data_IF_407281708280
#
_entry.id   IF_407281708280
#
_cell.length_a   1.000
_cell.length_b   1.000
_cell.length_c   1.000
_cell.angle_alpha   90.00
_cell.angle_beta   90.00
_cell.angle_gamma   90.00
#
_symmetry.space_group_name_H-M   'P 1'
#
loop_
_entity.id
_entity.type
_entity.pdbx_description
1 polymer ?
#
# COMPACT_ATOMS: atom_id res chain seq x y z
N UNK A 1 -34.66 76.65 7.50
CA UNK A 1 -34.33 75.75 6.76
C UNK A 1 -34.81 74.54 7.09
N UNK A 2 -35.01 73.14 6.83
CA UNK A 2 -35.38 72.42 7.25
C UNK A 2 -34.65 70.95 7.91
N UNK A 3 -33.79 70.96 8.43
CA UNK A 3 -32.37 70.02 8.99
C UNK A 3 -33.11 68.05 8.24
N UNK A 4 -33.93 67.87 8.55
CA UNK A 4 -34.34 66.57 7.77
C UNK A 4 -33.67 66.63 6.57
N UNK A 5 -34.30 67.64 5.81
CA UNK A 5 -33.61 67.02 4.08
C UNK A 5 -32.37 67.80 3.70
N UNK A 6 -31.36 68.54 4.75
CA UNK A 6 -30.23 68.24 4.35
C UNK A 6 -29.81 66.73 5.11
N UNK A 7 -30.19 65.99 6.26
CA UNK A 7 -29.34 64.75 6.33
C UNK A 7 -29.87 63.37 5.76
N UNK A 8 -31.08 63.79 4.39
CA UNK A 8 -31.62 62.65 3.76
C UNK A 8 -30.13 62.91 2.05
N UNK A 9 -30.23 63.84 1.86
CA UNK A 9 -29.31 64.50 0.94
C UNK A 9 -27.98 64.08 1.30
N UNK A 10 -27.26 64.42 2.67
CA UNK A 10 -25.84 63.51 3.05
C UNK A 10 -25.73 62.36 3.27
N UNK A 11 -26.85 61.58 3.56
CA UNK A 11 -27.32 60.27 3.13
C UNK A 11 -26.92 59.59 2.12
N UNK A 12 -27.38 60.23 1.04
CA UNK A 12 -27.75 59.85 0.00
C UNK A 12 -26.18 59.82 -0.99
N UNK A 13 -25.71 60.73 -0.70
CA UNK A 13 -24.39 61.33 -1.42
C UNK A 13 -23.15 60.48 -0.87
N UNK A 14 -23.07 59.83 0.48
CA UNK A 14 -22.42 59.14 1.05
C UNK A 14 -22.58 57.46 0.55
N UNK A 15 -23.66 57.37 0.35
CA UNK A 15 -24.13 55.57 -0.17
C UNK A 15 -23.28 55.47 -2.11
N UNK A 16 -23.62 56.10 -2.40
CA UNK A 16 -23.31 56.77 -4.04
C UNK A 16 -21.72 56.94 -4.53
N UNK A 17 -21.17 57.89 -3.06
CA UNK A 17 -19.44 57.81 -3.32
C UNK A 17 -19.03 55.95 -2.84
N UNK A 18 -19.88 55.34 -1.83
CA UNK A 18 -19.36 54.43 -1.57
C UNK A 18 -19.28 53.10 -2.71
N UNK A 19 -20.40 53.38 -3.21
CA UNK A 19 -20.61 52.39 -4.54
C UNK A 19 -19.32 52.85 -5.35
N UNK A 20 -19.53 53.81 -5.84
CA UNK A 20 -18.21 54.39 -7.12
C UNK A 20 -16.71 53.53 -6.38
N UNK A 21 -16.34 53.86 -5.42
CA UNK A 21 -15.11 53.60 -5.18
C UNK A 21 -15.25 51.88 -4.64
N UNK A 22 -16.07 51.20 -4.62
CA UNK A 22 -16.26 49.71 -4.85
C UNK A 22 -16.40 48.94 -6.13
N UNK A 23 -16.80 50.05 -7.29
CA UNK A 23 -17.16 49.73 -8.40
C UNK A 23 -15.89 50.07 -8.96
N UNK A 24 -14.98 50.96 -8.56
CA UNK A 24 -13.56 51.28 -9.10
C UNK A 24 -12.70 50.37 -8.58
N UNK A 25 -12.67 49.69 -7.54
CA UNK A 25 -11.83 48.94 -6.91
C UNK A 25 -11.65 47.49 -7.61
N UNK A 26 -13.17 47.12 -7.90
CA UNK A 26 -13.26 45.94 -8.56
C UNK A 26 -12.95 45.84 -9.86
N UNK A 27 -12.76 46.90 -10.37
CA UNK A 27 -12.39 47.13 -11.94
C UNK A 27 -11.19 46.99 -11.92
N UNK A 28 -10.54 47.75 -11.27
CA UNK A 28 -9.09 47.61 -10.81
C UNK A 28 -8.40 45.96 -10.54
N UNK A 29 -8.81 45.97 -10.17
CA UNK A 29 -8.63 44.15 -9.63
C UNK A 29 -8.91 43.13 -10.81
N UNK A 30 -9.86 43.43 -11.50
CA UNK A 30 -10.20 42.63 -13.00
C UNK A 30 -9.01 43.20 -13.98
N UNK A 31 -8.67 44.68 -13.85
CA UNK A 31 -7.36 44.08 -14.87
C UNK A 31 -6.67 44.17 -14.67
N UNK A 32 -6.01 44.08 -13.63
CA UNK A 32 -4.80 43.18 -12.62
C UNK A 32 -4.38 41.76 -12.85
N UNK A 33 -5.74 41.19 -13.06
CA UNK A 33 -5.80 39.72 -13.09
C UNK A 33 -6.03 39.78 -14.26
N UNK A 34 -6.67 40.08 -15.64
CA UNK A 34 -6.09 40.39 -17.01
C UNK A 34 -4.79 40.19 -17.80
N UNK A 35 -4.29 41.42 -17.05
CA UNK A 35 -2.69 41.76 -17.25
C UNK A 35 -1.38 41.34 -17.02
N UNK A 36 -1.67 40.44 -15.60
CA UNK A 36 -1.49 38.96 -15.14
C UNK A 36 -1.04 38.00 -16.38
N UNK A 37 -0.45 38.20 -17.38
CA UNK A 37 0.13 37.37 -18.23
C UNK A 37 0.47 35.72 -17.93
N UNK A 38 0.10 34.94 -18.23
CA UNK A 38 0.69 33.61 -17.81
C UNK A 38 2.23 33.57 -18.08
N UNK A 39 2.93 33.92 -16.58
CA UNK A 39 4.52 33.77 -17.06
C UNK A 39 4.66 32.35 -18.24
N UNK A 40 5.07 32.65 -19.06
CA UNK A 40 5.59 31.31 -20.21
C UNK A 40 6.33 30.22 -19.79
N UNK A 41 5.51 29.17 -19.21
CA UNK A 41 5.98 27.71 -18.94
C UNK A 41 7.19 27.33 -19.85
N UNK A 42 8.53 27.75 -19.32
CA UNK A 42 9.49 26.91 -20.01
C UNK A 42 9.42 24.89 -19.73
N UNK A 43 9.10 24.82 -20.87
CA UNK A 43 9.17 23.36 -20.46
C UNK A 43 10.02 22.56 -19.97
N UNK A 44 11.45 23.01 -20.02
CA UNK A 44 12.41 22.12 -19.51
C UNK A 44 12.77 22.13 -17.71
N UNK A 45 11.80 23.29 -17.33
CA UNK A 45 11.45 22.76 -15.70
C UNK A 45 11.21 21.38 -15.44
N UNK A 46 9.94 21.02 -16.12
CA UNK A 46 9.47 19.84 -15.87
C UNK A 46 10.04 18.78 -16.32
N UNK A 47 10.83 18.39 -16.88
CA UNK A 47 11.91 17.59 -17.31
C UNK A 47 13.06 17.52 -16.17
N UNK A 48 13.69 18.03 -15.11
CA UNK A 48 14.48 18.04 -14.29
C UNK A 48 14.52 17.36 -13.19
N UNK A 49 13.01 17.24 -12.55
CA UNK A 49 13.25 16.99 -11.52
C UNK A 49 12.35 16.02 -10.65
N UNK A 50 11.38 15.40 -11.56
CA UNK A 50 10.41 14.51 -11.29
C UNK A 50 10.38 12.96 -11.52
N UNK A 51 11.96 12.69 -12.38
CA UNK A 51 12.43 11.13 -13.11
C UNK A 51 12.82 10.23 -12.47
N UNK A 52 13.36 10.44 -10.70
CA UNK A 52 13.75 9.58 -9.88
C UNK A 52 12.85 8.87 -8.94
N UNK A 53 11.77 9.09 -8.82
CA UNK A 53 10.78 8.98 -7.75
C UNK A 53 9.39 8.57 -7.82
N UNK A 54 9.10 8.76 -9.52
CA UNK A 54 7.54 8.32 -9.55
C UNK A 54 7.39 9.52 -9.12
N UNK A 55 5.78 10.02 -9.96
CA UNK A 55 4.99 10.92 -9.96
C UNK A 55 4.03 11.29 -8.21
N UNK A 56 5.03 12.59 -7.43
CA UNK A 56 4.28 12.32 -5.97
C UNK A 56 2.72 12.28 -6.03
N UNK A 57 1.94 12.30 -5.18
CA UNK A 57 0.38 12.22 -4.61
C UNK A 57 0.16 14.01 -5.19
N UNK A 58 -0.74 13.84 -5.97
CA UNK A 58 -1.29 15.19 -6.07
C UNK A 58 -1.02 16.05 -7.61
N UNK A 59 -0.29 14.99 -8.20
CA UNK A 59 0.67 15.48 -9.18
C UNK A 59 -0.10 15.68 -10.31
N UNK A 60 -1.46 15.46 -10.37
CA UNK A 60 -2.58 16.14 -11.04
C UNK A 60 -3.20 17.48 -10.78
N UNK A 61 -3.45 17.09 -9.09
CA UNK A 61 -3.62 18.63 -8.45
C UNK A 61 -2.62 19.49 -8.68
N UNK A 62 -1.51 19.70 -8.53
CA UNK A 62 -0.50 20.79 -8.65
C UNK A 62 -0.44 21.23 -10.27
N UNK A 63 -0.48 19.91 -11.26
CA UNK A 63 -0.77 20.47 -12.93
C UNK A 63 -2.26 21.15 -12.92
N UNK A 64 -3.01 21.06 -12.44
CA UNK A 64 -4.36 21.39 -12.78
C UNK A 64 -4.55 22.99 -12.10
N UNK A 65 -4.34 22.62 -10.79
CA UNK A 65 -3.92 24.83 -10.15
C UNK A 65 -2.77 25.56 -10.72
N UNK A 66 -1.78 24.65 -11.63
CA UNK A 66 -0.35 25.64 -12.21
C UNK A 66 -1.37 26.61 -12.96
N UNK A 67 -2.38 26.07 -13.80
CA UNK A 67 -2.21 26.52 -14.94
C UNK A 67 -4.28 26.95 -15.35
N UNK A 68 -4.81 27.25 -14.20
CA UNK A 68 -6.44 27.68 -14.25
C UNK A 68 -6.90 26.98 -15.25
N UNK A 69 -7.18 25.54 -15.75
CA UNK A 69 -7.50 24.82 -16.99
C UNK A 69 -8.81 25.15 -17.50
N UNK A 70 -9.00 25.27 -18.20
CA UNK A 70 -10.11 25.04 -19.34
C UNK A 70 -10.27 23.61 -19.23
N UNK A 71 -11.25 23.12 -19.79
CA UNK A 71 -11.51 21.50 -19.68
C UNK A 71 -10.12 20.50 -20.93
N UNK A 72 -10.58 21.35 -21.95
CA UNK A 72 -9.42 20.87 -22.99
C UNK A 72 -7.78 20.34 -22.15
N UNK A 73 -7.37 22.10 -21.37
CA UNK A 73 -6.02 21.45 -21.13
C UNK A 73 -5.52 20.60 -19.88
N UNK A 74 -6.82 20.02 -18.88
CA UNK A 74 -7.46 19.62 -17.75
C UNK A 74 -7.14 18.01 -18.60
N UNK A 75 -7.54 17.77 -19.59
CA UNK A 75 -6.96 16.69 -20.60
C UNK A 75 -5.78 16.62 -21.46
N UNK A 76 -5.15 17.49 -21.20
CA UNK A 76 -3.76 17.51 -21.92
C UNK A 76 -2.76 17.12 -20.36
N UNK A 77 -3.23 17.35 -19.31
CA UNK A 77 -2.17 17.61 -17.98
C UNK A 77 -2.79 15.86 -17.67
N UNK A 78 -4.08 15.62 -17.95
CA UNK A 78 -4.30 13.92 -17.27
C UNK A 78 -3.28 12.90 -18.40
N UNK A 79 -3.58 13.20 -19.97
CA UNK A 79 -2.75 12.29 -20.65
C UNK A 79 -1.17 12.50 -20.35
N UNK A 80 -0.66 13.43 -20.55
CA UNK A 80 0.90 13.76 -19.63
C UNK A 80 1.23 13.06 -18.61
N UNK A 81 0.07 13.23 -17.33
CA UNK A 81 0.51 12.39 -16.34
C UNK A 81 0.54 10.42 -16.42
N UNK A 82 -0.39 10.63 -17.44
CA UNK A 82 -0.82 8.86 -17.72
C UNK A 82 0.23 8.26 -18.74
N UNK A 83 1.20 9.32 -19.49
CA UNK A 83 2.04 8.54 -20.16
C UNK A 83 3.18 8.74 -19.13
N UNK A 84 3.22 9.30 -18.24
CA UNK A 84 4.81 9.20 -17.56
C UNK A 84 4.57 8.02 -16.15
N UNK A 85 3.39 7.57 -15.62
CA UNK A 85 3.03 6.98 -14.83
C UNK A 85 3.16 5.33 -15.33
N UNK A 86 4.46 4.67 -14.07
CA UNK A 86 4.39 3.22 -14.30
C UNK A 86 3.21 2.87 -13.42
N UNK A 87 2.65 1.74 -14.01
CA UNK A 87 1.25 1.27 -12.67
C UNK A 87 1.83 -0.11 -12.87
N UNK A 88 1.76 -0.62 -11.30
CA UNK A 88 2.41 -1.78 -10.71
C UNK A 88 1.85 -2.80 -11.74
N UNK A 89 2.39 -3.63 -11.87
CA UNK A 89 1.87 -5.09 -12.72
C UNK A 89 0.38 -5.69 -11.66
N UNK A 90 -0.46 -5.39 -11.83
CA UNK A 90 -1.68 -7.05 -11.11
C UNK A 90 -0.73 -8.07 -10.76
N UNK A 91 -0.83 -8.61 -9.83
CA UNK A 91 -0.39 -10.01 -9.27
C UNK A 91 -0.83 -11.41 -10.74
N UNK A 92 0.04 -11.87 -11.46
CA UNK A 92 -0.30 -13.41 -11.96
C UNK A 92 -1.24 -13.81 -11.37
N UNK A 93 -2.47 -14.02 -12.06
CA UNK A 93 -3.19 -15.00 -11.59
C UNK A 93 -2.58 -16.58 -11.92
N UNK A 94 -3.01 -17.25 -10.97
CA UNK A 94 -2.53 -18.33 -11.24
C UNK A 94 -0.68 -19.41 -10.78
N UNK A 95 0.06 -17.80 -10.13
CA UNK A 95 1.22 -18.15 -10.08
C UNK A 95 0.84 -18.17 -8.66
N UNK A 96 0.39 -19.09 -7.63
CA UNK A 96 0.11 -18.99 -6.21
C UNK A 96 1.54 -19.89 -5.85
N UNK A 97 2.20 -20.55 -6.32
CA UNK A 97 3.54 -20.86 -6.30
C UNK A 97 5.05 -19.99 -6.32
N UNK A 98 4.59 -19.18 -6.21
CA UNK A 98 5.76 -17.94 -6.03
C UNK A 98 6.14 -17.72 -4.76
N UNK A 99 5.70 -18.32 -3.51
CA UNK A 99 6.09 -18.41 -2.39
C UNK A 99 5.53 -17.09 -1.55
N UNK A 100 4.90 -16.30 -2.34
CA UNK A 100 4.39 -15.22 -2.19
C UNK A 100 3.13 -15.58 -0.98
N UNK A 101 3.08 -14.72 0.50
CA UNK A 101 2.26 -14.60 1.72
C UNK A 101 0.82 -13.77 0.77
N UNK A 102 -0.24 -14.11 1.63
CA UNK A 102 -1.41 -13.94 0.77
C UNK A 102 -1.23 -12.49 0.96
N UNK A 103 -0.56 -11.31 2.09
CA UNK A 103 -0.24 -10.39 2.72
C UNK A 103 0.31 -9.41 1.87
N UNK A 104 1.57 -10.24 1.33
CA UNK A 104 2.40 -9.72 0.20
C UNK A 104 1.17 -9.31 -1.17
N UNK A 105 0.19 -10.45 -1.60
CA UNK A 105 -0.65 -10.52 -2.64
C UNK A 105 -1.67 -9.25 -2.42
N UNK A 106 -2.13 -9.18 -1.06
CA UNK A 106 -2.64 -8.08 -1.01
C UNK A 106 -2.49 -6.81 -1.04
N UNK A 107 -1.20 -6.17 -0.71
CA UNK A 107 -0.33 -5.21 -0.76
C UNK A 107 0.05 -4.41 -2.19
N UNK A 108 0.28 -5.63 -3.02
CA UNK A 108 0.42 -5.90 -4.41
C UNK A 108 -0.66 -5.54 -5.50
N UNK A 109 -1.50 -5.83 -4.71
CA UNK A 109 -3.00 -5.42 -5.50
C UNK A 109 -3.18 -4.10 -5.25
N UNK A 110 -3.22 -3.76 -3.92
CA UNK A 110 -3.56 -2.44 -3.32
C UNK A 110 -2.46 -1.25 -4.15
N UNK A 111 -1.53 -1.21 -4.54
CA UNK A 111 -0.62 -0.62 -5.23
C UNK A 111 -0.76 -0.52 -6.66
N UNK A 112 -1.03 -1.87 -7.26
CA UNK A 112 -1.59 -1.35 -8.32
C UNK A 112 -3.07 -0.60 -8.43
N UNK A 113 -4.03 -0.85 -7.72
CA UNK A 113 -5.38 0.15 -8.11
C UNK A 113 -5.60 1.57 -7.27
N UNK A 114 -4.64 1.32 -6.20
CA UNK A 114 -4.53 2.23 -5.38
C UNK A 114 -4.01 4.51 -6.66
N UNK A 115 -3.18 3.73 -7.21
CA UNK A 115 -3.12 5.28 -8.29
C UNK A 115 -4.13 5.21 -9.46
N UNK A 116 -4.61 3.94 -9.61
CA UNK A 116 -6.04 4.30 -10.66
C UNK A 116 -7.32 4.94 -10.22
N UNK A 117 -7.60 4.43 -8.85
CA UNK A 117 -8.77 5.12 -7.83
C UNK A 117 -8.13 6.65 -7.50
N UNK A 118 -7.03 7.19 -7.40
CA UNK A 118 -6.73 8.37 -7.32
C UNK A 118 -6.74 9.22 -8.92
N UNK A 119 -6.81 8.56 -10.01
CA UNK A 119 -6.74 9.76 -11.37
C UNK A 119 -8.02 9.45 -11.64
N UNK A 120 -9.27 8.43 -10.99
CA UNK A 120 -10.41 8.46 -11.47
C UNK A 120 -11.06 9.58 -10.56
N UNK A 121 -10.84 9.55 -9.38
CA UNK A 121 -10.97 10.65 -8.11
C UNK A 121 -10.29 12.14 -8.56
N UNK A 122 -9.08 12.46 -9.31
CA UNK A 122 -8.74 13.61 -10.05
C UNK A 122 -9.28 13.98 -10.22
N UNK A 123 -10.14 13.32 -11.69
CA UNK A 123 -11.07 13.66 -12.99
C UNK A 123 -12.42 13.50 -12.99
N UNK A 124 -12.46 13.67 -11.29
CA UNK A 124 -14.50 13.58 -10.58
C UNK A 124 -14.93 12.48 -11.47
N UNK A 125 -14.43 11.66 -11.51
CA UNK A 125 -15.20 10.16 -12.40
C UNK A 125 -15.63 9.05 -10.80
N UNK A 126 -16.17 9.49 -10.25
CA UNK A 126 -16.54 8.70 -9.16
C UNK A 126 -17.22 7.27 -9.39
N UNK A 127 -17.81 7.70 -10.79
CA UNK A 127 -18.24 5.95 -11.09
C UNK A 127 -17.05 5.17 -11.06
N UNK A 128 -15.84 5.66 -12.48
CA UNK A 128 -15.09 4.79 -12.40
C UNK A 128 -14.10 4.36 -11.12
N UNK A 129 -13.92 5.49 -10.41
CA UNK A 129 -13.54 5.14 -8.87
C UNK A 129 -14.33 3.98 -8.06
N UNK A 130 -15.59 3.82 -8.13
CA UNK A 130 -15.93 2.79 -7.60
C UNK A 130 -15.76 1.45 -8.31
N UNK A 131 -16.27 1.57 -8.98
CA UNK A 131 -15.56 0.18 -10.39
C UNK A 131 -14.37 -0.62 -9.89
N UNK A 132 -13.40 0.78 -9.63
CA UNK A 132 -12.10 0.27 -9.66
C UNK A 132 -12.08 -0.67 -8.10
N UNK A 133 -12.51 0.14 -6.78
CA UNK A 133 -12.66 -0.52 -5.83
C UNK A 133 -13.33 -1.93 -5.36
N UNK A 134 -14.44 -1.94 -6.22
CA UNK A 134 -14.76 -3.36 -6.62
C UNK A 134 -14.51 -4.16 -7.25
N UNK A 135 -13.15 -4.15 -8.46
CA UNK A 135 -12.14 -4.97 -9.06
C UNK A 135 -11.01 -4.77 -8.29
N UNK A 136 -10.45 -4.08 -6.98
CA UNK A 136 -9.23 -4.11 -6.15
C UNK A 136 -10.17 -5.12 -5.01
N UNK A 137 -11.24 -5.28 -4.87
CA UNK A 137 -11.59 -6.40 -3.80
C UNK A 137 -11.90 -7.90 -3.98
N UNK A 138 -12.15 -7.95 -5.68
CA UNK A 138 -12.35 -9.22 -6.29
C UNK A 138 -10.51 -9.59 -6.21
N UNK A 139 -9.84 -8.67 -6.63
CA UNK A 139 -8.39 -9.30 -6.64
C UNK A 139 -8.09 -9.41 -5.33
N UNK A 140 -8.54 -8.67 -4.33
CA UNK A 140 -8.01 -9.17 -3.09
C UNK A 140 -8.66 -10.48 -2.39
N UNK A 141 -9.80 -10.84 -2.85
CA UNK A 141 -10.32 -12.29 -2.33
C UNK A 141 -9.19 -13.02 -2.95
N UNK A 142 -9.07 -13.01 -4.03
CA UNK A 142 -8.07 -13.81 -4.77
C UNK A 142 -6.76 -14.62 -3.90
N UNK A 143 -6.18 -13.09 -3.28
CA UNK A 143 -4.99 -13.44 -2.60
C UNK A 143 -5.07 -14.73 -1.09
N UNK A 144 -5.66 -15.06 -1.03
CA UNK A 144 -6.62 -16.05 0.01
C UNK A 144 -5.98 -17.69 -0.77
N UNK A 145 -5.70 -17.27 -2.04
CA UNK A 145 -5.15 -18.81 -2.25
C UNK A 145 -3.69 -19.11 -2.36
N UNK A 146 -3.31 -17.99 -2.12
CA UNK A 146 -1.65 -18.17 -1.76
C UNK A 146 -1.56 -18.44 -0.72
N UNK A 147 -2.23 -18.28 0.29
CA UNK A 147 -1.49 -18.98 1.31
C UNK A 147 -2.35 -20.31 1.41
N UNK A 148 -3.60 -20.73 0.89
CA UNK A 148 -4.07 -22.24 0.93
C UNK A 148 -3.05 -23.07 -0.06
N UNK A 149 -2.40 -22.25 -1.01
CA UNK A 149 -1.37 -23.02 -1.71
C UNK A 149 0.06 -23.36 -0.96
N UNK A 150 0.32 -22.63 -0.22
CA UNK A 150 1.85 -22.55 0.92
C UNK A 150 1.03 -23.85 2.29
N UNK A 151 -0.09 -23.43 2.35
CA UNK A 151 -0.45 -24.46 3.49
C UNK A 151 0.14 -26.09 3.65
N UNK A 152 0.06 -26.59 2.55
CA UNK A 152 0.59 -27.44 2.69
C UNK A 152 1.77 -28.06 2.69
N UNK A 153 2.67 -27.07 2.18
CA UNK A 153 4.43 -26.89 2.55
C UNK A 153 5.03 -26.41 3.73
N UNK A 154 4.21 -25.48 4.29
CA UNK A 154 5.14 -24.92 4.96
C UNK A 154 4.37 -25.59 6.78
N UNK A 155 2.65 -26.04 6.69
CA UNK A 155 2.23 -26.87 8.16
C UNK A 155 1.96 -28.25 7.50
N UNK A 156 1.10 -28.71 6.71
CA UNK A 156 0.87 -30.49 6.74
C UNK A 156 2.30 -30.84 6.08
N UNK A 157 2.92 -30.75 5.68
CA UNK A 157 3.89 -31.25 5.25
C UNK A 157 5.20 -31.58 6.44
N UNK A 158 5.43 -30.48 6.93
CA UNK A 158 6.41 -30.26 8.21
C UNK A 158 5.38 -30.93 9.57
N UNK A 159 4.19 -30.70 9.57
CA UNK A 159 3.54 -31.71 10.79
C UNK A 159 3.74 -32.98 10.63
N UNK A 160 3.77 -34.04 9.05
CA UNK A 160 3.96 -35.33 9.13
C UNK A 160 5.09 -35.31 9.53
N UNK A 161 6.09 -34.30 9.02
CA UNK A 161 7.84 -35.05 9.52
C UNK A 161 7.96 -35.09 10.67
N UNK A 162 7.53 -34.29 11.56
CA UNK A 162 7.58 -33.74 12.91
C UNK A 162 7.46 -34.97 13.55
N UNK A 163 6.10 -35.46 13.68
CA UNK A 163 5.16 -36.76 13.84
C UNK A 163 6.47 -37.89 13.69
N UNK A 164 6.61 -37.91 12.58
CA UNK A 164 8.13 -39.00 12.48
C UNK A 164 9.07 -39.01 13.15
N UNK A 165 9.52 -36.92 13.37
CA UNK A 165 10.73 -37.43 14.58
C UNK A 165 10.20 -37.77 15.73
N UNK A 166 8.91 -37.37 16.32
CA UNK A 166 8.60 -37.81 17.42
C UNK A 166 8.29 -39.09 18.07
N UNK A 167 8.03 -39.89 16.96
CA UNK A 167 8.23 -41.25 16.97
C UNK A 167 9.72 -42.06 16.99
N UNK A 168 10.32 -41.59 16.63
CA UNK A 168 12.20 -41.45 16.64
C UNK A 168 12.17 -41.53 18.08
N UNK A 169 12.35 -40.43 18.73
CA UNK A 169 12.77 -39.55 19.71
C UNK A 169 12.06 -40.49 20.63
N UNK A 170 10.69 -41.02 20.91
CA UNK A 170 10.09 -42.33 21.47
C UNK A 170 10.48 -43.51 21.60
N UNK A 171 11.43 -44.20 20.07
CA UNK A 171 12.05 -45.49 20.32
C UNK A 171 13.57 -44.92 21.09
N UNK A 172 14.21 -43.87 21.47
CA UNK A 172 15.10 -43.27 21.99
C UNK A 172 16.21 -43.09 21.19
N UNK A 173 15.96 -42.73 19.73
CA UNK A 173 16.34 -42.39 18.16
C UNK A 173 16.92 -40.78 18.17
N UNK A 174 18.04 -40.57 18.58
CA UNK A 174 18.27 -38.75 18.62
C UNK A 174 17.98 -38.34 17.04
N UNK A 175 17.76 -37.07 16.54
CA UNK A 175 17.29 -36.64 15.77
C UNK A 175 19.15 -35.88 15.10
N UNK A 176 19.00 -35.88 14.04
CA UNK A 176 20.79 -35.21 14.18
C UNK A 176 20.31 -33.95 13.58
N UNK A 177 21.35 -33.47 14.01
CA UNK A 177 21.81 -31.35 13.95
C UNK A 177 20.76 -30.89 12.41
N UNK A 178 20.64 -31.60 10.95
CA UNK A 178 20.03 -30.81 10.33
C UNK A 178 18.91 -31.38 10.65
N UNK A 179 18.14 -32.09 10.87
CA UNK A 179 16.61 -31.98 11.38
C UNK A 179 16.12 -31.16 12.63
N UNK A 180 17.06 -30.99 13.42
CA UNK A 180 16.53 -30.03 14.27
C UNK A 180 16.41 -28.62 13.74
N UNK A 181 17.60 -27.79 13.00
CA UNK A 181 17.74 -27.16 11.87
C UNK A 181 16.67 -26.59 11.21
N UNK A 182 15.93 -28.01 10.57
CA UNK A 182 14.57 -28.35 9.87
C UNK A 182 13.69 -27.66 10.43
N UNK A 183 13.21 -28.25 11.16
CA UNK A 183 12.32 -27.65 12.38
C UNK A 183 12.83 -26.71 13.15
N UNK A 184 13.31 -25.99 13.65
CA UNK A 184 13.37 -24.83 13.45
C UNK A 184 13.06 -23.55 12.22
N UNK A 185 13.52 -23.54 11.23
CA UNK A 185 13.40 -23.12 10.00
C UNK A 185 11.31 -23.25 9.78
N UNK A 186 10.78 -24.80 10.07
CA UNK A 186 9.50 -24.71 9.61
C UNK A 186 8.98 -23.74 10.81
N UNK A 187 8.78 -23.74 11.62
CA UNK A 187 8.54 -23.02 13.00
C UNK A 187 8.56 -21.56 12.56
N UNK A 188 9.53 -20.98 12.17
CA UNK A 188 9.65 -19.63 11.66
C UNK A 188 8.78 -19.55 10.34
N UNK A 189 8.33 -20.44 9.50
CA UNK A 189 7.55 -20.24 8.09
C UNK A 189 6.43 -20.53 8.75
N UNK A 190 6.29 -21.57 9.70
CA UNK A 190 4.82 -21.67 10.63
C UNK A 190 4.25 -20.19 11.15
N UNK A 191 5.15 -19.36 11.48
CA UNK A 191 4.45 -18.05 12.21
C UNK A 191 3.59 -17.29 10.71
N UNK A 192 3.87 -17.32 9.82
CA UNK A 192 2.77 -16.85 8.35
C UNK A 192 1.60 -16.79 8.46
N UNK A 193 1.39 -17.66 9.38
CA UNK A 193 -0.25 -18.55 9.30
C UNK A 193 -1.12 -18.41 10.75
N UNK A 194 -0.68 -16.99 11.40
CA UNK A 194 -1.58 -16.51 12.55
C UNK A 194 -3.48 -17.38 12.74
N UNK A 195 -3.76 -16.96 11.86
CA UNK A 195 -5.01 -17.51 11.68
C UNK A 195 -5.87 -19.03 11.22
N UNK A 196 -5.02 -19.48 10.85
CA UNK A 196 -5.09 -21.36 10.48
C UNK A 196 -4.78 -22.48 11.37
N UNK A 197 -5.85 -23.24 11.20
CA UNK A 197 -6.42 -24.14 13.24
C UNK A 197 -5.24 -25.28 12.85
N UNK A 198 -4.44 -25.52 11.67
CA UNK A 198 -3.26 -26.15 11.29
C UNK A 198 -2.19 -25.95 11.38
N UNK A 199 -2.10 -24.82 12.27
CA UNK A 199 -1.32 -23.72 12.53
C UNK A 199 -1.02 -24.21 14.05
N UNK A 200 -2.06 -24.25 14.88
CA UNK A 200 -1.91 -24.64 16.14
C UNK A 200 -1.75 -26.24 16.48
N UNK A 201 -2.38 -26.98 15.73
CA UNK A 201 -2.18 -28.38 15.44
C UNK A 201 -0.58 -28.64 14.99
N UNK A 202 -0.07 -27.99 14.46
CA UNK A 202 1.66 -28.12 14.22
C UNK A 202 2.25 -27.66 15.60
N UNK A 203 2.25 -26.43 16.03
CA UNK A 203 2.67 -25.61 17.16
C UNK A 203 2.78 -26.76 18.77
N UNK A 204 1.51 -27.57 18.59
CA UNK A 204 1.00 -28.16 19.88
C UNK A 204 1.99 -29.63 19.71
N UNK A 205 2.22 -29.69 18.41
CA UNK A 205 3.24 -31.23 18.04
C UNK A 205 4.59 -30.94 18.44
N UNK A 206 4.81 -29.40 18.25
CA UNK A 206 6.44 -29.14 18.39
C UNK A 206 6.42 -28.52 19.56
N UNK A 207 5.71 -28.50 19.98
CA UNK A 207 6.01 -28.56 22.15
C UNK A 207 6.27 -30.32 22.70
N UNK A 208 5.55 -30.77 22.33
CA UNK A 208 5.34 -32.51 22.86
C UNK A 208 7.33 -32.60 22.33
N UNK A 209 7.46 -32.63 20.72
CA UNK A 209 8.60 -32.68 20.44
C UNK A 209 9.42 -32.00 20.79
N UNK A 210 9.78 -30.97 21.42
CA UNK A 210 10.87 -30.18 22.58
C UNK A 210 11.02 -30.79 23.96
N UNK A 211 9.97 -31.26 24.18
CA UNK A 211 9.51 -31.97 25.62
C UNK A 211 10.39 -33.06 25.55
N UNK A 212 9.64 -34.31 24.67
CA UNK A 212 10.54 -35.18 24.17
C UNK A 212 12.21 -35.07 23.77
N UNK A 213 12.60 -33.93 23.10
CA UNK A 213 14.02 -33.81 22.92
C UNK A 213 14.57 -33.37 24.30
N UNK A 214 14.15 -32.52 25.34
CA UNK A 214 14.83 -32.23 26.41
C UNK A 214 14.87 -33.64 27.19
N UNK A 215 13.62 -34.67 27.41
CA UNK A 215 13.94 -35.40 27.56
C UNK A 215 15.37 -36.50 27.81
N UNK A 216 15.84 -36.69 26.53
CA UNK A 216 16.88 -37.50 26.29
C UNK A 216 17.77 -37.42 27.38
N UNK A 217 18.47 -38.59 28.07
CA UNK A 217 19.54 -38.13 28.83
C UNK A 217 20.43 -37.69 28.08
N UNK A 218 21.30 -36.97 27.91
CA UNK A 218 22.77 -36.26 27.28
C UNK A 218 23.02 -37.24 27.32
N UNK A 219 23.51 -37.83 26.05
CA UNK A 219 24.51 -38.99 25.68
C UNK A 219 25.59 -39.07 26.71
N UNK A 220 26.26 -39.41 27.10
CA UNK A 220 27.58 -39.44 27.78
C UNK A 220 28.44 -40.03 26.69
N UNK A 221 29.16 -39.05 26.81
CA UNK A 221 30.22 -39.39 25.59
C UNK A 221 30.81 -40.65 25.91
N UNK A 222 30.56 -41.42 24.78
CA UNK A 222 30.91 -43.15 25.53
C UNK A 222 32.42 -42.96 25.97
N UNK A 223 32.67 -43.29 27.16
CA UNK A 223 34.14 -43.23 27.84
C UNK A 223 34.97 -43.80 26.91
N UNK A 224 35.88 -42.95 26.21
CA UNK A 224 36.50 -43.99 25.71
C UNK A 224 37.63 -45.02 26.06
N UNK A 225 37.58 -46.45 25.89
CA UNK A 225 37.78 -47.22 26.33
C UNK A 225 39.45 -47.23 26.41
N UNK A 226 40.22 -46.31 25.65
CA UNK A 226 41.50 -46.60 25.49
C UNK A 226 42.23 -45.28 26.18
N UNK A 227 41.16 -44.97 27.02
CA UNK A 227 41.85 -43.90 28.33
C UNK A 227 42.33 -44.45 29.58
N UNK A 228 42.38 -46.08 29.69
CA UNK A 228 42.58 -46.81 30.75
C UNK A 228 43.93 -47.22 30.89
N UNK A 229 44.99 -47.08 29.96
CA UNK A 229 45.91 -47.73 29.87
C UNK A 229 47.12 -47.03 30.86
#
# INVERSE_FOLDING_TARGET
MNRARYNRAWAFLTVVGALCILGWAWQEQRERAEAAEPAGVNPDWVEGQVFAQGLPEGAFAACSRQFALGSTQRMACFTWLQERRQYPPLPARGDWDSGKTGAQCRDEVRQHFALQISDAVDMQDMHQAHLLVEREDDARRQCRNYDMARLPRVIREPAARLEGLIERLQRGEQPSSAEQDAVAQEERLAQDFPAWPEREAYLQRLTVYRELLAALPATVPASNPAAQL
#
